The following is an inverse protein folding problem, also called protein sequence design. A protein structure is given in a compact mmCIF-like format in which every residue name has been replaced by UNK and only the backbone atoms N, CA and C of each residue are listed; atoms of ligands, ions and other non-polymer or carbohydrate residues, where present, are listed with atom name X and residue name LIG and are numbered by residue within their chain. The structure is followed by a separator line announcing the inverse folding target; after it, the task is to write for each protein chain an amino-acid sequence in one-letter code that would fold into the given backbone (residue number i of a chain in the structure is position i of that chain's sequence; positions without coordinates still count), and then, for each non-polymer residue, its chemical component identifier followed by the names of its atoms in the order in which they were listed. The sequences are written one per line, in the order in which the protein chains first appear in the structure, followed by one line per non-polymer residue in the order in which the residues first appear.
data_IF_230155811624
#
_entry.id   IF_230155811624
#
_cell.length_a   1.000
_cell.length_b   1.000
_cell.length_c   1.000
_cell.angle_alpha   90.00
_cell.angle_beta   90.00
_cell.angle_gamma   90.00
#
_symmetry.space_group_name_H-M   'P 1'
#
loop_
_entity.id
_entity.type
_entity.pdbx_description
1 polymer ?
#
# COMPACT_ATOMS: atom_id res chain seq x y z
N UNK A 1 13.57 22.48 -23.03
CA UNK A 1 14.33 23.23 -21.55
C UNK A 1 13.41 21.68 -21.10
N UNK A 2 11.96 21.98 -20.55
CA UNK A 2 11.50 20.71 -19.41
C UNK A 2 11.65 19.18 -19.83
N UNK A 3 11.55 18.60 -21.30
CA UNK A 3 12.27 17.54 -21.45
C UNK A 3 13.61 17.05 -21.50
N UNK A 4 14.38 18.12 -21.55
CA UNK A 4 16.00 17.72 -20.87
C UNK A 4 16.28 17.55 -19.39
N UNK A 5 15.44 18.43 -18.35
CA UNK A 5 15.54 18.36 -17.32
C UNK A 5 14.88 17.51 -16.65
N UNK A 6 13.60 16.37 -17.60
CA UNK A 6 12.61 15.27 -17.23
C UNK A 6 13.91 14.02 -17.11
N UNK A 7 14.56 14.26 -18.66
CA UNK A 7 15.84 13.21 -18.91
C UNK A 7 16.47 12.88 -18.06
N UNK A 8 17.64 14.22 -17.59
CA UNK A 8 18.59 14.15 -16.78
C UNK A 8 17.94 14.20 -15.24
N UNK A 9 17.09 14.03 -14.83
CA UNK A 9 16.22 13.69 -13.49
C UNK A 9 16.35 12.12 -13.49
N UNK A 10 15.68 11.59 -14.66
CA UNK A 10 15.65 9.98 -15.15
C UNK A 10 17.12 9.86 -15.01
N UNK A 11 17.81 9.96 -15.23
CA UNK A 11 19.21 9.62 -15.60
C UNK A 11 19.45 9.65 -14.48
N UNK A 12 19.48 11.06 -13.37
CA UNK A 12 20.22 10.66 -11.71
C UNK A 12 19.69 9.84 -11.52
N UNK A 13 18.58 9.64 -11.26
CA UNK A 13 17.43 8.74 -10.56
C UNK A 13 18.47 7.60 -10.94
N UNK A 14 18.56 6.60 -12.28
CA UNK A 14 19.18 5.69 -12.65
C UNK A 14 20.72 5.47 -11.82
N UNK A 15 21.30 6.27 -12.03
CA UNK A 15 22.92 6.42 -11.64
C UNK A 15 22.60 6.55 -10.13
N UNK A 16 22.07 6.95 -9.55
CA UNK A 16 21.56 6.53 -7.97
C UNK A 16 21.40 5.33 -7.55
N UNK A 17 20.46 4.85 -8.29
CA UNK A 17 19.93 3.48 -8.20
C UNK A 17 21.41 2.48 -8.75
N UNK A 18 22.36 2.82 -9.65
CA UNK A 18 23.18 1.45 -10.08
C UNK A 18 24.26 1.31 -9.33
N UNK A 19 24.51 2.44 -8.46
CA UNK A 19 25.70 2.35 -7.61
C UNK A 19 25.53 0.93 -6.36
N UNK A 20 26.03 0.38 -7.08
CA UNK A 20 26.60 -1.45 -6.43
C UNK A 20 26.42 -1.62 -4.76
N UNK A 21 25.38 -0.79 -4.14
CA UNK A 21 24.93 -2.18 -3.17
C UNK A 21 23.87 -2.88 -3.46
N UNK A 22 23.85 -4.16 -3.68
CA UNK A 22 22.40 -5.07 -3.92
C UNK A 22 21.22 -4.33 -2.64
N UNK A 23 20.44 -3.87 -3.52
CA UNK A 23 19.04 -3.45 -3.26
C UNK A 23 18.00 -5.02 -2.87
N UNK A 24 18.39 -5.35 -1.70
CA UNK A 24 17.42 -6.23 -0.82
C UNK A 24 15.57 -5.47 -1.49
N UNK A 25 15.34 -6.85 -2.87
CA UNK A 25 14.06 -6.37 -2.91
C UNK A 25 12.97 -7.28 -2.31
N UNK A 26 12.20 -7.46 -2.13
CA UNK A 26 10.94 -8.00 -1.71
C UNK A 26 9.79 -8.09 -2.52
N UNK A 27 9.38 -9.30 -2.98
CA UNK A 27 7.58 -9.26 -3.38
C UNK A 27 6.77 -10.05 -2.40
N UNK A 28 5.81 -9.46 -2.87
CA UNK A 28 4.80 -9.94 -1.46
C UNK A 28 3.22 -10.09 -1.77
N UNK A 29 2.39 -11.27 -1.42
CA UNK A 29 1.35 -11.22 -1.71
C UNK A 29 0.17 -11.69 -0.75
N UNK A 30 -0.96 -10.96 -0.47
CA UNK A 30 -1.34 -10.66 0.77
C UNK A 30 -3.14 -10.58 1.00
N UNK A 31 -3.71 -11.07 1.65
CA UNK A 31 -5.16 -10.57 2.02
C UNK A 31 -5.65 -9.81 2.67
N UNK A 32 -6.40 -9.00 2.55
CA UNK A 32 -7.30 -7.98 2.93
C UNK A 32 -7.83 -7.66 3.74
N UNK A 33 -8.32 -7.14 4.76
CA UNK A 33 -9.64 -6.41 5.19
C UNK A 33 -9.60 -5.14 5.42
N UNK A 34 -10.92 -4.87 5.02
CA UNK A 34 -11.06 -3.23 4.92
C UNK A 34 -12.15 -2.66 5.48
N UNK A 35 -12.21 -2.29 7.14
CA UNK A 35 -13.12 -1.59 7.57
C UNK A 35 -13.54 -0.29 7.49
N UNK A 36 -14.60 0.23 6.55
CA UNK A 36 -14.46 1.88 6.78
C UNK A 36 -15.71 2.68 7.47
N UNK A 37 -15.68 3.39 7.65
CA UNK A 37 -16.48 4.43 8.57
C UNK A 37 -18.42 4.22 8.00
N UNK A 38 -18.02 4.72 6.85
CA UNK A 38 -19.43 5.10 6.29
C UNK A 38 -20.11 3.96 5.25
N UNK A 39 -18.89 2.89 4.84
CA UNK A 39 -19.34 1.14 4.64
C UNK A 39 -19.17 0.32 5.30
N UNK A 40 -19.89 -1.31 4.80
CA UNK A 40 -19.63 -2.10 5.53
C UNK A 40 -18.29 -3.07 4.99
N UNK A 41 -17.36 -3.27 6.12
CA UNK A 41 -15.95 -3.82 5.71
C UNK A 41 -16.03 -4.66 4.77
N UNK A 42 -14.84 -4.85 3.89
CA UNK A 42 -14.49 -5.41 2.85
C UNK A 42 -13.48 -6.45 2.76
N UNK A 43 -13.81 -7.52 1.78
CA UNK A 43 -12.27 -8.65 2.06
C UNK A 43 -11.94 -8.31 0.71
N UNK A 44 -10.77 -8.12 0.28
CA UNK A 44 -9.48 -7.84 -1.25
C UNK A 44 -8.54 -8.59 -0.30
N UNK A 45 -7.96 -8.54 -1.85
CA UNK A 45 -6.07 -8.58 -1.32
C UNK A 45 -5.63 -7.70 -2.36
N UNK A 46 -3.87 -8.13 -2.20
CA UNK A 46 -2.94 -7.33 -2.59
C UNK A 46 -1.55 -7.72 -3.03
N UNK A 47 -1.09 -6.67 -3.68
CA UNK A 47 0.49 -7.46 -4.18
C UNK A 47 1.08 -6.17 -3.95
N UNK A 48 2.54 -6.29 -3.55
CA UNK A 48 3.11 -5.08 -3.37
C UNK A 48 5.10 -5.31 -3.39
N UNK A 49 5.73 -4.22 -3.18
CA UNK A 49 7.34 -4.39 -3.81
C UNK A 49 7.82 -3.39 -2.71
N UNK A 50 8.63 -4.16 -1.47
CA UNK A 50 9.75 -3.43 -1.15
C UNK A 50 11.08 -3.22 -1.67
N UNK A 51 11.47 -1.97 -1.43
CA UNK A 51 13.35 -1.70 -1.87
C UNK A 51 13.85 -1.51 -1.14
N UNK A 52 14.63 -2.42 -0.48
CA UNK A 52 15.84 -1.55 0.76
C UNK A 52 16.53 -0.26 0.23
N UNK A 53 16.45 0.65 1.14
CA UNK A 53 17.10 2.12 0.95
C UNK A 53 18.36 2.36 2.28
N UNK A 54 19.20 3.04 1.40
CA UNK A 54 20.35 3.12 2.26
C UNK A 54 20.86 2.47 3.55
N UNK A 55 19.87 1.65 3.95
CA UNK A 55 19.67 0.97 5.38
C UNK A 55 18.92 -0.37 5.42
N UNK A 56 19.36 -1.31 6.17
CA UNK A 56 18.27 -2.35 6.38
C UNK A 56 17.15 -2.32 7.37
N UNK A 57 16.82 -0.90 7.87
CA UNK A 57 15.92 -0.69 8.73
C UNK A 57 15.02 0.12 7.90
N UNK A 58 15.17 0.76 6.83
CA UNK A 58 14.10 1.81 5.92
C UNK A 58 14.20 1.18 4.51
N UNK A 59 12.90 0.91 4.14
CA UNK A 59 12.23 0.58 2.92
C UNK A 59 11.35 1.19 2.36
N UNK A 60 11.34 1.54 0.97
CA UNK A 60 10.66 1.81 -0.35
C UNK A 60 9.35 0.85 -0.09
N UNK A 61 8.20 1.08 0.13
CA UNK A 61 7.23 0.56 -0.24
C UNK A 61 5.63 0.84 -1.20
N UNK A 62 5.76 -0.15 -2.19
CA UNK A 62 4.74 0.13 -3.23
C UNK A 62 3.43 -0.58 -2.97
N UNK A 63 2.30 -1.09 -2.99
CA UNK A 63 1.54 -1.95 -2.84
C UNK A 63 0.00 -1.39 -4.15
N UNK A 64 -0.35 -2.47 -4.68
CA UNK A 64 -1.67 -2.33 -5.32
C UNK A 64 -2.87 -3.27 -4.46
N UNK A 65 -4.44 -3.05 -3.97
CA UNK A 65 -5.38 -3.22 -3.45
C UNK A 65 -6.30 -3.85 -4.64
N UNK A 66 -6.87 -5.26 -4.45
CA UNK A 66 -8.67 -4.99 -4.93
C UNK A 66 -8.90 -5.50 -4.13
N UNK A 67 -10.62 -4.46 -3.80
CA UNK A 67 -11.22 -4.62 -3.13
C UNK A 67 -12.55 -4.25 -4.54
N UNK A 68 -13.50 -5.59 -4.29
CA UNK A 68 -15.03 -5.73 -4.39
C UNK A 68 -15.82 -6.38 -4.04
N UNK A 69 -17.02 -5.89 -4.58
CA UNK A 69 -18.15 -5.64 -3.90
C UNK A 69 -18.68 -4.73 -2.65
N UNK A 70 -18.25 -3.43 -2.50
CA UNK A 70 -18.61 -3.07 -1.12
C UNK A 70 -19.85 -2.36 -1.49
N UNK A 71 -20.73 -2.87 -1.07
CA UNK A 71 -22.21 -2.75 -0.64
C UNK A 71 -21.91 -1.78 0.07
N UNK A 72 -22.65 -0.45 -0.98
CA UNK A 72 -23.24 0.77 -0.46
C UNK A 72 -24.67 0.72 -0.16
N UNK A 73 -25.15 0.10 0.43
CA UNK A 73 -26.79 -0.51 0.22
C UNK A 73 -27.40 -0.27 -0.38
N UNK A 74 -28.29 0.74 -0.63
CA UNK A 74 -29.54 0.28 -1.66
C UNK A 74 -28.60 1.27 -2.96
N UNK A 75 -27.65 1.48 -2.90
CA UNK A 75 -26.88 2.50 -4.49
C UNK A 75 -26.02 1.78 -4.98
N UNK A 76 -26.06 0.18 -4.97
CA UNK A 76 -25.29 -0.54 -6.43
C UNK A 76 -23.50 -0.95 -5.52
N UNK A 77 -23.24 -1.65 -6.53
CA UNK A 77 -21.64 -2.35 -6.40
C UNK A 77 -20.61 -0.57 -6.43
N UNK A 78 -19.42 -0.63 -5.75
CA UNK A 78 -18.26 0.05 -5.85
C UNK A 78 -16.98 -0.46 -5.73
N UNK A 79 -16.30 -0.84 -6.84
CA UNK A 79 -15.19 -1.15 -6.74
C UNK A 79 -13.98 -0.18 -6.46
N UNK A 80 -12.97 -0.15 -5.60
CA UNK A 80 -11.99 0.60 -4.89
C UNK A 80 -10.72 -0.43 -5.28
N UNK A 81 -9.68 0.74 -5.56
CA UNK A 81 -8.64 0.01 -6.16
C UNK A 81 -7.45 0.90 -5.50
N UNK A 82 -6.85 1.06 -4.13
CA UNK A 82 -5.69 1.92 -3.94
C UNK A 82 -4.70 1.43 -4.31
N UNK A 83 -3.80 2.22 -4.76
CA UNK A 83 -2.31 2.08 -4.85
C UNK A 83 -1.98 2.90 -3.94
N UNK A 84 -0.50 2.39 -2.91
CA UNK A 84 -0.12 2.86 -2.04
C UNK A 84 1.13 3.32 -2.24
N UNK A 85 1.85 4.76 -2.33
CA UNK A 85 3.57 4.73 -1.74
C UNK A 85 4.33 5.02 -0.32
N UNK A 86 4.75 4.11 0.50
CA UNK A 86 5.01 5.02 1.59
C UNK A 86 6.35 4.40 2.02
N UNK A 87 7.09 4.65 2.85
CA UNK A 87 8.10 3.98 3.49
C UNK A 87 8.05 3.50 4.88
N UNK A 88 8.54 2.29 5.02
CA UNK A 88 8.16 1.27 6.07
C UNK A 88 9.66 1.74 6.89
N UNK A 89 9.98 1.38 8.00
CA UNK A 89 10.97 1.26 9.29
C UNK A 89 10.97 0.34 10.05
N UNK A 90 11.96 -0.76 9.86
CA UNK A 90 11.96 -1.88 10.53
C UNK A 90 12.82 -1.53 11.66
N UNK A 91 12.03 -1.85 13.16
CA UNK A 91 13.17 -1.97 13.92
C UNK A 91 14.28 -3.01 14.43
N UNK A 92 13.73 -4.75 14.52
CA UNK A 92 14.58 -5.64 14.17
C UNK A 92 15.04 -6.55 12.87
N UNK A 93 15.13 -5.67 12.08
CA UNK A 93 15.53 -6.78 10.55
C UNK A 93 16.27 -7.59 10.62
N UNK A 94 16.79 -7.81 11.36
CA UNK A 94 17.69 -9.34 11.59
C UNK A 94 16.91 -10.77 12.47
N UNK A 95 15.97 -9.74 13.36
CA UNK A 95 15.36 -10.98 14.12
C UNK A 95 14.67 -11.99 13.66
N UNK A 96 14.21 -13.04 13.62
CA UNK A 96 13.19 -13.75 13.55
C UNK A 96 11.45 -13.02 13.59
N UNK A 97 11.01 -11.95 14.14
CA UNK A 97 10.09 -11.46 14.35
C UNK A 97 10.78 -9.82 14.33
N UNK A 98 10.42 -9.01 13.29
CA UNK A 98 11.01 -7.84 12.68
C UNK A 98 9.50 -6.98 12.89
N UNK A 99 9.10 -6.21 14.05
CA UNK A 99 8.10 -5.25 13.84
C UNK A 99 9.11 -3.95 13.01
N UNK A 100 7.58 -3.41 12.21
CA UNK A 100 8.18 -2.23 11.80
C UNK A 100 6.97 -0.83 11.73
N UNK A 101 7.15 0.05 11.39
CA UNK A 101 5.76 1.45 11.22
C UNK A 101 5.80 1.60 9.55
N UNK A 102 4.80 2.24 9.65
CA UNK A 102 4.76 2.48 7.68
C UNK A 102 4.12 3.76 7.97
N UNK A 103 4.09 4.46 6.35
CA UNK A 103 3.43 4.93 6.48
C UNK A 103 3.53 5.71 4.69
N UNK A 104 2.59 6.49 4.48
CA UNK A 104 2.37 7.05 2.67
C UNK A 104 1.71 7.66 2.78
N UNK A 105 1.67 7.88 1.30
CA UNK A 105 0.13 8.22 0.61
C UNK A 105 -0.52 7.14 -0.23
N UNK A 106 -1.85 7.16 -0.66
CA UNK A 106 -2.81 6.30 -1.47
C UNK A 106 -3.62 7.28 -2.40
N UNK A 107 -3.17 6.58 -3.49
CA UNK A 107 -4.35 7.02 -4.76
C UNK A 107 -5.28 6.14 -4.36
N UNK A 108 -6.46 6.08 -4.45
CA UNK A 108 -7.88 5.73 -4.50
C UNK A 108 -8.46 5.75 -6.02
N UNK A 109 -8.57 4.71 -6.71
CA UNK A 109 -9.35 4.98 -7.72
C UNK A 109 -10.38 3.97 -7.27
N UNK A 110 -11.66 4.73 -7.26
CA UNK A 110 -13.02 4.32 -7.18
C UNK A 110 -13.37 4.38 -8.30
N UNK A 111 -14.48 2.99 -8.93
CA UNK A 111 -15.48 2.86 -10.34
C UNK A 111 -16.76 2.31 -9.71
N UNK A 112 -17.43 3.18 -10.21
CA UNK A 112 -19.07 2.67 -10.25
C UNK A 112 -20.14 2.76 -10.88
N UNK A 113 -20.96 1.61 -11.61
CA UNK A 113 -21.63 1.29 -12.46
C UNK A 113 -22.99 2.49 -12.36
N UNK A 114 -23.42 3.35 -11.75
CA UNK A 114 -24.53 3.86 -11.45
C UNK A 114 -24.49 5.59 -10.68
N UNK A 115 -22.70 5.73 -10.58
CA UNK A 115 -22.22 7.27 -10.08
C UNK A 115 -21.46 7.61 -10.58
N UNK A 116 -20.75 8.75 -10.69
CA UNK A 116 -19.76 9.06 -11.29
C UNK A 116 -18.91 9.38 -9.50
N UNK A 117 -17.78 8.87 -9.10
CA UNK A 117 -16.83 9.01 -8.42
C UNK A 117 -16.12 8.96 -8.84
N UNK A 118 -15.13 10.44 -8.03
CA UNK A 118 -13.79 11.07 -8.43
C UNK A 118 -12.45 10.20 -7.22
N UNK A 119 -11.59 9.98 -7.96
CA UNK A 119 -10.29 9.38 -7.38
C UNK A 119 -9.52 10.33 -6.48
N UNK A 120 -9.32 9.68 -5.26
CA UNK A 120 -8.79 10.64 -4.41
C UNK A 120 -7.54 10.49 -4.35
N UNK A 121 -6.91 11.13 -3.26
CA UNK A 121 -5.27 11.21 -3.13
C UNK A 121 -5.58 11.29 -1.30
N UNK A 122 -5.29 10.22 -0.41
CA UNK A 122 -5.24 9.68 1.06
C UNK A 122 -3.96 9.74 1.97
N UNK A 123 -3.54 9.74 3.09
CA UNK A 123 -2.93 9.52 3.79
C UNK A 123 -3.09 8.07 4.37
N UNK A 124 -1.87 7.27 5.28
CA UNK A 124 -2.07 6.73 5.62
C UNK A 124 -1.03 6.14 6.99
N UNK A 125 -0.90 5.37 7.20
CA UNK A 125 -0.12 5.26 8.68
C UNK A 125 -0.35 3.62 9.42
N UNK A 126 0.48 2.63 9.38
CA UNK A 126 0.06 1.78 10.19
C UNK A 126 1.18 1.27 10.83
N UNK A 127 1.08 0.05 12.01
CA UNK A 127 2.29 -0.84 12.13
C UNK A 127 2.08 -2.27 11.60
N UNK A 128 3.10 -3.22 11.90
CA UNK A 128 3.63 -4.10 10.72
C UNK A 128 4.98 -5.19 11.74
N UNK A 129 4.42 -6.33 11.04
CA UNK A 129 5.31 -7.58 11.69
C UNK A 129 5.55 -8.65 11.12
N UNK A 130 7.22 -8.65 10.62
CA UNK A 130 7.54 -9.76 9.46
C UNK A 130 7.91 -11.12 11.15
N UNK A 131 7.46 -12.08 10.24
CA UNK A 131 8.39 -13.58 10.98
C UNK A 131 8.79 -14.35 9.66
N UNK A 132 10.28 -14.19 10.56
CA UNK A 132 10.72 -15.71 9.48
C UNK A 132 10.65 -16.93 10.08
N UNK A 133 9.62 -17.49 9.30
CA UNK A 133 9.72 -19.47 9.58
C UNK A 133 10.19 -20.23 9.51
N UNK A 134 11.82 -19.68 9.22
CA UNK A 134 12.85 -20.55 8.82
C UNK A 134 13.22 -21.36 7.78
N UNK A 135 12.39 -20.83 7.01
CA UNK A 135 12.23 -21.38 5.48
C UNK A 135 13.15 -20.20 4.48
N UNK A 136 14.06 -20.63 3.64
CA UNK A 136 14.31 -20.10 2.95
C UNK A 136 14.05 -18.61 2.02
N UNK A 137 14.69 -17.75 1.85
CA UNK A 137 14.13 -16.67 0.99
C UNK A 137 12.01 -16.09 1.53
N UNK A 138 11.77 -16.93 2.68
CA UNK A 138 10.24 -16.34 2.80
C UNK A 138 9.56 -16.17 4.20
N UNK A 139 8.88 -14.71 4.08
CA UNK A 139 8.93 -14.59 5.82
C UNK A 139 6.68 -14.32 5.51
N UNK A 140 6.59 -14.65 6.70
CA UNK A 140 5.34 -14.29 7.30
C UNK A 140 4.46 -12.38 7.21
N UNK A 141 3.81 -12.26 6.92
CA UNK A 141 3.48 -10.72 7.63
C UNK A 141 2.42 -10.41 8.11
N UNK A 142 2.38 -9.91 8.96
CA UNK A 142 0.58 -9.16 9.52
C UNK A 142 0.81 -7.49 9.51
N UNK A 143 -0.20 -6.67 8.93
CA UNK A 143 -0.09 -5.27 9.31
C UNK A 143 -1.56 -4.87 9.70
N UNK A 144 -1.86 -3.79 10.49
CA UNK A 144 -2.99 -2.91 10.58
C UNK A 144 -2.39 -1.52 10.12
N UNK A 145 -3.16 -1.16 9.64
CA UNK A 145 -3.04 0.16 8.51
C UNK A 145 -4.40 1.47 8.97
N UNK A 146 -3.81 2.54 9.12
CA UNK A 146 -5.21 3.56 9.21
C UNK A 146 -5.12 4.10 8.11
N UNK A 147 -6.06 4.23 7.54
CA UNK A 147 -6.03 5.22 6.40
C UNK A 147 -7.47 6.39 6.24
N UNK A 148 -6.72 7.41 6.14
CA UNK A 148 -7.68 8.61 6.25
C UNK A 148 -8.18 9.44 4.80
N UNK A 149 -9.07 8.76 4.15
CA UNK A 149 -9.89 8.91 2.80
C UNK A 149 -11.08 9.35 2.80
N UNK A 150 -11.60 10.69 2.30
CA UNK A 150 -13.02 11.10 1.71
C UNK A 150 -13.15 10.82 -0.31
N UNK A 151 -14.44 10.18 -0.54
CA UNK A 151 -14.09 9.97 -1.92
C UNK A 151 -15.13 11.84 -1.95
N UNK A 152 -15.18 12.24 -3.06
CA UNK A 152 -15.95 13.52 -3.69
C UNK A 152 -16.92 12.91 -4.32
N UNK A 153 -18.18 13.29 -4.22
CA UNK A 153 -19.29 12.22 -5.23
C UNK A 153 -19.98 13.73 -5.88
N UNK A 154 -19.75 13.79 -7.13
CA UNK A 154 -20.66 14.85 -8.05
C UNK A 154 -21.87 15.39 -7.44
N UNK A 155 -22.73 14.16 -7.11
CA UNK A 155 -24.36 14.91 -6.47
C UNK A 155 -24.09 13.86 -5.18
N UNK A 156 -24.70 14.21 -4.46
CA UNK A 156 -24.75 13.48 -3.24
C UNK A 156 -24.00 14.01 -2.05
N UNK A 157 -24.15 13.63 -0.70
CA UNK A 157 -22.58 13.68 0.41
C UNK A 157 -21.52 12.85 0.02
N UNK A 158 -20.61 13.85 0.24
CA UNK A 158 -19.22 12.91 0.30
C UNK A 158 -19.09 11.42 1.49
N UNK A 159 -18.27 10.75 0.68
CA UNK A 159 -18.66 9.10 1.59
C UNK A 159 -16.77 9.00 2.32
N UNK A 160 -17.12 8.94 3.66
CA UNK A 160 -15.66 9.03 4.53
C UNK A 160 -15.28 7.31 4.20
N UNK A 161 -14.53 7.28 3.28
CA UNK A 161 -14.06 5.85 2.83
C UNK A 161 -12.51 5.26 4.03
N UNK A 162 -12.21 6.31 5.12
CA UNK A 162 -11.35 6.61 6.36
C UNK A 162 -11.76 5.07 7.06
N UNK A 163 -10.77 4.50 7.79
CA UNK A 163 -11.05 3.20 8.55
C UNK A 163 -9.36 2.64 8.50
N UNK A 164 -10.17 0.98 9.48
CA UNK A 164 -8.83 0.49 9.54
C UNK A 164 -8.68 -0.16 8.19
N UNK A 165 -7.43 -1.09 7.96
CA UNK A 165 -6.56 -2.12 6.95
C UNK A 165 -5.67 -3.05 7.71
N UNK A 166 -6.52 -4.75 7.90
CA UNK A 166 -5.80 -5.42 8.00
C UNK A 166 -5.40 -6.19 7.11
N UNK A 167 -3.99 -6.51 6.96
CA UNK A 167 -3.52 -7.24 5.95
C UNK A 167 -2.40 -8.58 6.99
N UNK A 168 -2.62 -9.84 5.96
CA UNK A 168 -2.02 -10.90 5.93
C UNK A 168 -1.31 -11.51 4.48
N UNK A 169 0.06 -11.41 4.98
CA UNK A 169 0.26 -12.37 3.29
C UNK A 169 1.71 -12.72 3.73
N UNK A 170 2.40 -13.04 2.40
CA UNK A 170 3.69 -13.76 2.27
C UNK A 170 4.76 -13.26 1.37
N UNK A 171 6.09 -12.58 2.17
CA UNK A 171 7.45 -11.86 1.31
C UNK A 171 8.02 -13.04 0.80
N UNK A 172 8.25 -12.60 -0.59
CA UNK A 172 9.55 -13.31 -1.13
C UNK A 172 11.30 -12.26 -1.39
N UNK A 173 12.06 -12.70 -0.84
CA UNK A 173 13.07 -11.82 -0.41
C UNK A 173 13.98 -12.22 -1.59
N UNK A 174 14.43 -11.22 -2.50
CA UNK A 174 15.48 -11.37 -3.60
C UNK A 174 17.03 -10.58 -3.36
#
# INVERSE_FOLDING_TARGET
MKKVVLLSLCFLFFVVFCSSKAFAIDLYGFGSYWDQDDTEGTWGGGIGLNIQLFTEHLRLDGRAYLFEDNDIGHDGDLSITPFDLGLQVHILPSATVDPYILGGVSYIYADSDRFEVDSTVSGYVGIGLDVNLGIPLVKLFGEAIYRAAELDRKIGEDIDASGFTGNVGLKLLF
#
